data_IF_296269271126
#
_entry.id   IF_296269271126
#
_cell.length_a   1.000
_cell.length_b   1.000
_cell.length_c   1.000
_cell.angle_alpha   90.00
_cell.angle_beta   90.00
_cell.angle_gamma   90.00
#
_symmetry.space_group_name_H-M   'P 1'
#
loop_
_entity.id
_entity.type
_entity.pdbx_description
1 polymer ?
#
# COMPACT_ATOMS: atom_id res chain seq x y z
N UNK A 1 -6.76 -2.24 33.73
CA UNK A 1 -6.32 -0.78 33.21
C UNK A 1 -5.60 -1.10 32.12
N UNK A 2 -6.04 -0.74 30.89
CA UNK A 2 -5.23 -1.29 29.58
C UNK A 2 -4.60 -0.02 29.20
N UNK A 3 -3.39 0.42 29.52
CA UNK A 3 -2.73 1.69 28.48
C UNK A 3 -3.05 1.58 26.97
N UNK A 4 -4.36 2.54 26.84
CA UNK A 4 -4.10 2.95 25.70
C UNK A 4 -3.19 3.26 24.62
N UNK A 5 -2.01 3.78 25.35
CA UNK A 5 -1.28 5.05 24.51
C UNK A 5 -0.29 4.06 23.89
N UNK A 6 -0.07 2.66 24.23
CA UNK A 6 1.42 2.05 24.06
C UNK A 6 0.56 1.01 23.08
N UNK A 7 -0.95 0.41 22.84
CA UNK A 7 -1.87 0.10 21.76
C UNK A 7 -1.45 0.84 20.46
N UNK A 8 -1.63 2.49 20.26
CA UNK A 8 -1.55 3.35 19.34
C UNK A 8 0.20 3.24 18.96
N UNK A 9 1.20 2.80 19.58
CA UNK A 9 2.55 3.27 19.40
C UNK A 9 2.80 1.87 18.74
N UNK A 10 2.48 0.20 19.03
CA UNK A 10 2.61 -1.34 18.29
C UNK A 10 2.12 -0.71 16.71
N UNK A 11 0.85 0.43 16.75
CA UNK A 11 0.25 -0.05 15.34
C UNK A 11 1.09 0.82 14.30
N UNK A 12 1.46 1.50 14.89
CA UNK A 12 1.89 3.20 14.02
C UNK A 12 3.64 2.55 13.91
N UNK A 13 4.29 1.54 14.79
CA UNK A 13 5.70 0.94 14.40
C UNK A 13 4.91 0.09 13.37
N UNK A 14 3.89 -0.74 13.17
CA UNK A 14 3.85 -1.80 12.17
C UNK A 14 3.67 -1.38 11.14
N UNK A 15 2.90 -0.43 10.79
CA UNK A 15 2.84 0.73 9.75
C UNK A 15 4.07 1.28 8.66
N UNK A 16 4.78 1.38 9.76
CA UNK A 16 6.46 2.30 9.08
C UNK A 16 7.31 0.69 9.13
N UNK A 17 6.90 -0.49 9.66
CA UNK A 17 7.42 -1.43 8.91
C UNK A 17 6.85 -1.79 7.35
N UNK A 18 5.83 -1.78 7.46
CA UNK A 18 4.94 -2.21 6.17
C UNK A 18 5.15 -1.10 5.24
N UNK A 19 5.52 0.29 5.50
CA UNK A 19 5.54 1.02 4.11
C UNK A 19 7.17 1.06 3.81
N UNK A 20 7.90 0.47 4.43
CA UNK A 20 9.63 0.27 4.47
C UNK A 20 9.51 -1.32 3.51
N UNK A 21 8.31 -1.73 3.87
CA UNK A 21 9.02 -3.30 2.83
C UNK A 21 7.81 -2.99 1.34
N UNK A 22 6.84 -1.92 1.35
CA UNK A 22 6.52 -1.28 0.16
C UNK A 22 7.45 -0.53 -0.66
N UNK A 23 8.84 0.30 0.13
CA UNK A 23 9.71 0.69 -0.63
C UNK A 23 10.47 -1.06 -1.54
N UNK A 24 11.00 -1.26 -0.82
CA UNK A 24 11.58 -2.72 -1.22
C UNK A 24 11.14 -3.30 -2.32
N UNK A 25 9.87 -3.25 -2.12
CA UNK A 25 9.45 -3.48 -3.23
C UNK A 25 9.17 -3.20 -4.78
N UNK A 26 9.22 -2.07 -4.53
CA UNK A 26 9.20 -0.45 -5.28
C UNK A 26 10.89 -0.64 -5.93
N UNK A 27 11.85 -0.84 -4.85
CA UNK A 27 13.12 -0.61 -5.10
C UNK A 27 13.87 -1.94 -6.27
N UNK A 28 13.38 -3.02 -5.98
CA UNK A 28 13.38 -4.30 -6.32
C UNK A 28 12.83 -4.75 -7.50
N UNK A 29 11.71 -4.08 -7.57
CA UNK A 29 10.78 -4.29 -8.97
C UNK A 29 11.59 -3.92 -10.37
N UNK A 30 12.47 -3.14 -10.41
CA UNK A 30 13.29 -2.29 -11.68
C UNK A 30 14.52 -3.82 -11.98
N UNK A 31 15.12 -4.12 -10.36
CA UNK A 31 16.22 -5.39 -10.67
C UNK A 31 15.43 -6.99 -11.25
N UNK A 32 13.89 -6.96 -11.07
CA UNK A 32 13.38 -8.61 -11.46
C UNK A 32 13.12 -8.07 -12.92
N UNK A 33 12.10 -6.81 -13.32
CA UNK A 33 12.59 -7.12 -14.72
C UNK A 33 13.86 -6.89 -15.66
N UNK A 34 15.03 -6.74 -15.17
CA UNK A 34 15.84 -7.02 -16.13
C UNK A 34 16.22 -8.90 -15.81
N UNK A 35 15.46 -9.47 -15.58
CA UNK A 35 15.88 -11.30 -16.29
C UNK A 35 16.74 -11.82 -17.34
N UNK A 36 17.96 -12.08 -16.82
CA UNK A 36 18.46 -12.86 -18.09
C UNK A 36 19.73 -11.30 -18.42
N UNK A 37 19.90 -10.06 -17.91
CA UNK A 37 20.91 -9.02 -18.09
C UNK A 37 21.49 -8.60 -16.76
N UNK A 38 21.17 -9.37 -15.68
CA UNK A 38 21.72 -8.97 -14.24
C UNK A 38 22.35 -10.45 -14.05
N UNK A 39 23.30 -10.43 -13.00
CA UNK A 39 23.84 -11.71 -12.38
C UNK A 39 22.83 -12.46 -11.95
N UNK A 40 23.07 -13.90 -11.80
CA UNK A 40 21.96 -14.80 -11.31
C UNK A 40 21.86 -14.56 -9.85
N UNK A 41 22.80 -14.22 -9.19
CA UNK A 41 23.24 -14.06 -7.96
C UNK A 41 22.06 -12.91 -7.42
N UNK A 42 22.31 -11.71 -8.10
CA UNK A 42 21.92 -10.74 -7.97
C UNK A 42 20.20 -10.64 -7.98
N UNK A 43 20.49 -11.32 -9.23
CA UNK A 43 18.25 -11.99 -9.64
C UNK A 43 17.84 -12.76 -8.12
N UNK A 44 18.40 -13.55 -7.85
CA UNK A 44 18.12 -14.09 -6.74
C UNK A 44 17.87 -13.58 -5.22
N UNK A 45 18.70 -12.44 -5.08
CA UNK A 45 18.77 -11.67 -3.73
C UNK A 45 17.22 -11.03 -4.40
N UNK A 46 17.63 -10.15 -5.30
CA UNK A 46 16.25 -9.15 -5.36
C UNK A 46 15.04 -9.64 -4.98
N UNK A 47 14.83 -11.48 -5.65
CA UNK A 47 13.49 -12.10 -5.58
C UNK A 47 13.24 -12.50 -4.36
N UNK A 48 14.42 -13.19 -3.37
CA UNK A 48 14.25 -13.28 -2.46
C UNK A 48 13.54 -11.84 -1.60
N UNK A 49 14.42 -10.56 -1.52
CA UNK A 49 13.73 -9.67 -1.18
C UNK A 49 12.25 -9.39 -1.31
N UNK A 50 11.86 -9.37 -2.96
CA UNK A 50 10.60 -8.91 -3.42
C UNK A 50 9.60 -10.03 -2.46
N UNK A 51 9.79 -11.30 -2.40
CA UNK A 51 8.88 -12.31 -1.57
C UNK A 51 8.69 -12.33 -0.44
N UNK A 52 10.07 -11.86 0.30
CA UNK A 52 9.26 -11.43 1.89
C UNK A 52 8.75 -9.86 2.04
N UNK A 53 8.70 -8.86 1.07
CA UNK A 53 8.43 -7.99 1.36
C UNK A 53 6.98 -7.93 0.88
N UNK A 54 6.04 -8.84 0.03
CA UNK A 54 4.83 -8.95 -0.67
C UNK A 54 3.70 -8.99 0.96
N UNK A 55 3.92 -9.41 1.73
CA UNK A 55 3.07 -9.32 3.04
C UNK A 55 3.04 -8.02 3.64
N UNK A 56 3.73 -6.56 2.58
CA UNK A 56 3.64 -5.24 3.22
C UNK A 56 1.72 -4.79 2.76
N UNK A 57 1.19 -5.93 2.02
CA UNK A 57 -0.03 -4.94 1.33
C UNK A 57 -1.13 -5.40 2.49
N UNK A 58 -0.96 -6.79 2.63
CA UNK A 58 -2.19 -7.00 3.64
C UNK A 58 -1.63 -6.88 5.01
N UNK A 59 -0.65 -6.32 5.10
CA UNK A 59 -0.16 -6.06 6.73
C UNK A 59 -1.00 -4.09 6.56
N UNK A 60 -0.50 -3.71 5.66
CA UNK A 60 -0.89 -1.94 5.41
C UNK A 60 -2.45 -2.03 5.61
N UNK A 61 -3.40 -3.05 4.80
CA UNK A 61 -5.07 -3.24 4.98
C UNK A 61 -4.90 -3.62 5.98
N UNK A 62 -4.28 -5.08 7.25
CA UNK A 62 -5.03 -4.63 7.92
C UNK A 62 -4.65 -3.57 9.12
N UNK A 63 -3.88 -3.56 9.34
CA UNK A 63 -3.38 -2.10 10.55
C UNK A 63 -4.75 -1.13 9.82
N UNK A 64 -4.68 -0.72 8.59
CA UNK A 64 -5.46 0.51 8.71
C UNK A 64 -7.08 0.42 9.10
N UNK A 65 -7.71 -1.01 8.82
CA UNK A 65 -9.15 -1.68 8.52
C UNK A 65 -8.75 -1.94 10.38
N UNK A 66 -8.52 -2.14 10.85
CA UNK A 66 -8.48 -2.23 12.63
C UNK A 66 -8.85 -0.86 13.30
N UNK A 67 -8.11 0.32 12.67
CA UNK A 67 -9.25 1.69 13.21
C UNK A 67 -10.36 1.68 12.69
N UNK A 68 -10.78 1.03 11.73
CA UNK A 68 -12.27 1.30 11.04
C UNK A 68 -13.41 0.52 11.58
N UNK A 69 -12.96 -0.74 12.18
CA UNK A 69 -13.83 -1.49 12.92
C UNK A 69 -14.26 -1.00 13.36
N UNK A 70 -13.74 -0.27 14.55
CA UNK A 70 -13.88 0.30 16.05
C UNK A 70 -15.03 1.41 15.76
N UNK A 71 -15.43 1.47 14.70
CA UNK A 71 -16.71 2.89 14.64
C UNK A 71 -18.12 1.86 14.16
N UNK A 72 -19.24 2.03 15.17
CA UNK A 72 -20.38 1.35 14.96
C UNK A 72 -20.96 2.62 13.91
N UNK A 73 -20.47 2.51 12.87
CA UNK A 73 -21.25 3.09 11.50
C UNK A 73 -21.68 2.09 10.87
N UNK A 74 -22.73 2.36 10.24
CA UNK A 74 -24.01 1.44 9.00
C UNK A 74 -22.84 1.35 7.89
N UNK A 75 -22.58 0.18 7.42
CA UNK A 75 -21.79 -0.30 6.48
C UNK A 75 -22.02 0.58 4.85
N UNK A 76 -23.56 0.96 4.82
CA UNK A 76 -24.04 1.94 3.56
C UNK A 76 -23.60 2.85 3.89
N UNK A 77 -23.49 3.60 5.20
CA UNK A 77 -22.57 4.76 5.57
C UNK A 77 -21.60 5.22 5.25
N UNK A 78 -20.91 4.26 6.00
CA UNK A 78 -19.40 4.41 5.95
C UNK A 78 -18.69 4.12 4.53
N UNK A 79 -19.40 3.37 3.58
CA UNK A 79 -18.89 3.53 2.17
C UNK A 79 -19.14 4.56 1.73
N UNK A 80 -20.53 5.09 1.63
CA UNK A 80 -21.23 6.22 0.86
C UNK A 80 -20.15 7.59 1.12
N UNK A 81 -20.08 7.82 2.45
CA UNK A 81 -19.10 9.28 2.59
C UNK A 81 -17.46 8.96 2.09
N UNK A 82 -16.81 7.44 1.78
CA UNK A 82 -15.65 7.85 1.02
C UNK A 82 -15.76 7.76 -0.31
N UNK A 83 -16.78 7.27 -1.06
CA UNK A 83 -17.05 6.82 -2.54
C UNK A 83 -17.23 7.92 -2.77
N UNK A 84 -17.91 9.14 -2.24
CA UNK A 84 -17.90 10.38 -2.47
C UNK A 84 -16.70 11.23 -2.31
N UNK A 85 -15.87 10.92 -1.86
CA UNK A 85 -14.28 11.66 -1.46
C UNK A 85 -13.69 11.16 -3.02
N UNK A 86 -13.43 10.13 -2.99
CA UNK A 86 -12.57 9.67 -3.77
C UNK A 86 -12.88 9.23 -5.26
N UNK A 87 -14.02 9.20 -5.56
CA UNK A 87 -14.30 8.61 -6.95
C UNK A 87 -14.46 10.32 -7.78
N UNK A 88 -14.60 11.58 -6.92
CA UNK A 88 -14.77 12.73 -8.19
C UNK A 88 -12.87 13.11 -8.09
N UNK A 89 -12.16 12.69 -7.21
CA UNK A 89 -10.31 12.83 -7.73
C UNK A 89 -10.16 11.64 -8.50
N UNK A 90 -10.45 10.76 -8.56
CA UNK A 90 -10.30 9.63 -9.69
C UNK A 90 -10.61 9.67 -10.50
N UNK A 91 -11.72 10.34 -11.09
CA UNK A 91 -12.29 10.73 -12.45
C UNK A 91 -11.37 12.06 -13.35
N UNK A 92 -10.98 13.11 -11.86
CA UNK A 92 -10.36 14.42 -12.86
C UNK A 92 -9.24 13.80 -12.85
N UNK A 93 -8.56 12.99 -12.40
CA UNK A 93 -7.02 12.76 -12.61
C UNK A 93 -6.97 11.69 -13.73
N UNK A 94 -8.24 10.85 -14.11
CA UNK A 94 -8.00 10.25 -14.97
C UNK A 94 -8.61 10.90 -16.44
N UNK A 95 -9.27 11.63 -16.25
CA UNK A 95 -9.51 12.79 -17.70
C UNK A 95 -8.68 13.32 -18.04
N UNK A 96 -7.79 13.89 -16.87
CA UNK A 96 -6.83 14.43 -17.00
C UNK A 96 -5.37 13.55 -17.91
N UNK A 97 -5.16 12.75 -17.52
CA UNK A 97 -4.05 11.61 -17.88
C UNK A 97 -4.41 11.79 -19.14
N UNK A 98 -5.89 11.09 -19.29
CA UNK A 98 -5.85 10.58 -20.48
C UNK A 98 -5.96 11.87 -21.91
N UNK A 99 -6.48 13.11 -21.41
CA UNK A 99 -6.27 14.08 -22.43
C UNK A 99 -4.69 14.59 -22.56
N UNK A 100 -4.15 14.17 -21.53
CA UNK A 100 -2.43 14.35 -22.12
C UNK A 100 -1.51 13.73 -22.62
N UNK A 101 -2.34 12.62 -22.32
CA UNK A 101 -1.19 11.11 -23.14
C UNK A 101 -2.23 10.99 -24.49
N UNK A 102 -3.54 11.56 -24.68
CA UNK A 102 -4.09 11.50 -26.01
C UNK A 102 -3.39 12.32 -26.77
N UNK A 103 -3.34 13.79 -26.21
CA UNK A 103 -2.40 14.59 -27.08
C UNK A 103 -0.49 15.04 -27.48
N UNK A 104 0.09 14.01 -26.84
CA UNK A 104 1.53 13.74 -27.37
C UNK A 104 1.16 12.07 -28.23
#
# INVERSE_FOLDING_TARGET
MVKSKDRFFNFDILKCIAISMVLFIHIVASELYSYGEISRNRWMTANIIDSFSRICVPLFVMVSGFFLLRKDEDVKVFFKKRFVKIIPKFFIYSVVFFYICNNF
#
